data_IF_931170727026
#
_entry.id   IF_931170727026
#
_cell.length_a   1.000
_cell.length_b   1.000
_cell.length_c   1.000
_cell.angle_alpha   90.00
_cell.angle_beta   90.00
_cell.angle_gamma   90.00
#
_symmetry.space_group_name_H-M   'P 1'
#
loop_
_entity.id
_entity.type
_entity.pdbx_description
1 polymer ?
#
# COMPACT_ATOMS: atom_id res chain seq x y z
N UNK A 1 -14.66 36.89 -48.41
CA UNK A 1 -13.83 36.46 -47.81
C UNK A 1 -14.06 35.30 -46.83
N UNK A 2 -13.98 33.97 -46.98
CA UNK A 2 -14.00 33.03 -46.13
C UNK A 2 -13.23 33.04 -45.03
N UNK A 3 -14.00 32.77 -43.99
CA UNK A 3 -13.60 32.56 -42.69
C UNK A 3 -13.23 30.64 -42.65
N UNK A 4 -12.01 30.55 -42.37
CA UNK A 4 -11.46 29.26 -41.89
C UNK A 4 -11.98 28.57 -40.50
N UNK A 5 -12.98 28.12 -40.39
CA UNK A 5 -12.96 27.41 -38.78
C UNK A 5 -12.00 26.48 -38.38
N UNK A 6 -10.79 27.01 -37.80
CA UNK A 6 -9.93 25.37 -37.31
C UNK A 6 -10.76 24.49 -36.85
N UNK A 7 -10.76 23.06 -36.67
CA UNK A 7 -11.36 22.20 -35.81
C UNK A 7 -10.30 21.88 -34.83
N UNK A 8 -11.02 21.89 -33.47
CA UNK A 8 -10.61 22.03 -31.91
C UNK A 8 -10.17 20.69 -32.54
N UNK A 9 -9.11 20.27 -31.72
CA UNK A 9 -7.95 18.81 -31.50
C UNK A 9 -8.63 17.92 -30.51
N UNK A 10 -9.39 17.37 -30.53
CA UNK A 10 -9.71 16.57 -29.65
C UNK A 10 -8.58 15.53 -29.06
N UNK A 11 -8.40 16.67 -28.01
CA UNK A 11 -7.37 15.70 -27.01
C UNK A 11 -7.92 14.32 -26.36
N UNK A 12 -7.12 12.97 -27.14
CA UNK A 12 -7.91 11.74 -26.70
C UNK A 12 -6.66 11.70 -25.23
N UNK A 13 -7.39 12.00 -24.04
CA UNK A 13 -6.78 11.56 -22.96
C UNK A 13 -6.74 10.29 -22.88
N UNK A 14 -5.26 9.77 -22.54
CA UNK A 14 -5.47 8.31 -21.96
C UNK A 14 -6.79 8.16 -21.11
N UNK A 15 -7.83 7.54 -20.89
CA UNK A 15 -8.54 6.99 -20.17
C UNK A 15 -8.12 5.15 -19.74
N UNK A 16 -7.15 5.38 -19.14
CA UNK A 16 -6.81 4.04 -18.06
C UNK A 16 -7.80 4.12 -17.13
N UNK A 17 -8.87 3.47 -16.93
CA UNK A 17 -9.43 3.47 -16.57
C UNK A 17 -9.23 1.41 -16.07
N UNK A 18 -8.52 1.94 -14.88
CA UNK A 18 -8.19 0.33 -14.12
C UNK A 18 -9.23 -0.13 -13.64
N UNK A 19 -9.59 -1.05 -14.46
CA UNK A 19 -10.66 -2.19 -14.07
C UNK A 19 -10.85 -2.35 -12.36
N UNK A 20 -12.01 -1.59 -11.77
CA UNK A 20 -12.08 -2.07 -10.48
C UNK A 20 -12.00 -3.67 -10.36
N UNK A 21 -11.35 -4.16 -9.91
CA UNK A 21 -10.91 -5.78 -9.39
C UNK A 21 -12.07 -5.73 -8.37
N UNK A 22 -13.53 -5.96 -8.58
CA UNK A 22 -14.81 -6.20 -8.04
C UNK A 22 -14.05 -7.71 -6.93
N UNK A 23 -14.19 -7.70 -5.75
CA UNK A 23 -13.92 -8.91 -4.79
C UNK A 23 -15.00 -9.78 -5.21
N UNK A 24 -14.74 -10.97 -5.44
CA UNK A 24 -15.56 -12.43 -6.14
C UNK A 24 -17.16 -12.27 -5.50
N UNK A 25 -18.27 -12.35 -5.67
CA UNK A 25 -19.71 -12.12 -5.18
C UNK A 25 -20.25 -13.40 -5.10
N UNK A 26 -18.84 -14.37 -4.70
CA UNK A 26 -19.19 -15.90 -4.57
C UNK A 26 -19.53 -15.84 -2.76
N UNK A 27 -20.17 -16.51 -2.21
CA UNK A 27 -20.50 -16.65 -0.90
C UNK A 27 -19.43 -17.25 -0.10
N UNK A 28 -19.10 -16.56 0.82
CA UNK A 28 -17.64 -17.08 1.62
C UNK A 28 -18.04 -18.72 2.01
N UNK A 29 -16.61 -19.40 2.27
CA UNK A 29 -16.86 -20.66 2.62
C UNK A 29 -17.85 -20.95 3.98
N UNK A 30 -18.05 -21.99 4.06
CA UNK A 30 -18.73 -22.42 5.18
C UNK A 30 -18.26 -21.65 6.47
N UNK A 31 -18.34 -21.21 7.83
CA UNK A 31 -17.73 -20.96 9.14
C UNK A 31 -16.41 -21.95 9.54
N UNK A 32 -16.74 -23.02 9.01
CA UNK A 32 -15.83 -24.22 9.43
C UNK A 32 -14.60 -24.49 8.37
N UNK A 33 -14.73 -23.54 6.91
CA UNK A 33 -13.85 -23.56 5.99
C UNK A 33 -12.50 -22.62 6.03
N UNK A 34 -11.41 -23.49 6.34
CA UNK A 34 -9.87 -22.48 6.10
C UNK A 34 -10.14 -21.26 5.32
N UNK A 35 -10.90 -21.14 4.13
CA UNK A 35 -10.89 -19.82 3.05
C UNK A 35 -11.40 -18.99 4.03
N UNK A 36 -12.67 -19.27 4.90
CA UNK A 36 -13.64 -18.15 5.74
C UNK A 36 -12.68 -17.88 6.96
N UNK A 37 -11.58 -18.17 7.16
CA UNK A 37 -10.54 -18.02 8.10
C UNK A 37 -10.25 -16.51 7.62
N UNK A 38 -9.80 -15.60 9.23
CA UNK A 38 -9.97 -14.06 9.04
C UNK A 38 -8.67 -13.76 10.07
N UNK A 39 -7.77 -12.98 9.86
CA UNK A 39 -7.11 -12.40 11.09
C UNK A 39 -7.95 -11.43 11.64
N UNK A 40 -7.17 -11.57 12.89
CA UNK A 40 -7.40 -10.44 14.28
C UNK A 40 -7.06 -9.39 14.10
N UNK A 41 -8.08 -8.47 15.23
CA UNK A 41 -7.67 -6.99 15.18
C UNK A 41 -6.45 -6.79 15.79
N UNK A 42 -5.85 -7.80 16.44
CA UNK A 42 -4.41 -8.08 17.08
C UNK A 42 -3.30 -8.26 16.05
N UNK A 43 -3.74 -8.89 15.05
CA UNK A 43 -2.83 -9.29 13.83
C UNK A 43 -2.59 -8.10 12.87
N UNK A 44 -3.65 -7.39 13.03
CA UNK A 44 -3.40 -6.45 11.96
C UNK A 44 -3.17 -5.33 12.85
N UNK A 45 -2.88 -5.06 13.75
CA UNK A 45 -2.32 -3.91 14.53
C UNK A 45 -0.72 -4.44 15.02
N UNK A 46 -0.48 -5.60 15.07
CA UNK A 46 0.59 -5.72 14.87
C UNK A 46 1.49 -5.86 13.69
N UNK A 47 0.53 -6.11 13.28
CA UNK A 47 1.67 -5.65 11.04
C UNK A 47 1.85 -3.99 10.95
N UNK A 48 1.08 -3.32 11.27
CA UNK A 48 1.16 -2.09 11.43
C UNK A 48 1.60 -1.57 12.37
N UNK A 49 2.11 -1.87 13.27
CA UNK A 49 3.04 -1.17 14.60
C UNK A 49 4.31 -2.18 14.84
N UNK A 50 4.57 -3.31 13.80
CA UNK A 50 6.03 -3.97 14.47
C UNK A 50 6.33 -4.29 12.83
N UNK A 51 5.37 -4.64 11.65
CA UNK A 51 5.30 -5.41 11.15
C UNK A 51 5.34 -6.88 10.83
N UNK A 52 5.11 -7.72 12.18
CA UNK A 52 4.71 -8.76 12.38
C UNK A 52 3.36 -9.26 11.80
N UNK A 53 3.84 -9.95 10.72
CA UNK A 53 2.45 -10.56 10.11
C UNK A 53 2.04 -11.77 10.90
N UNK A 54 0.66 -11.40 10.74
CA UNK A 54 -0.08 -12.22 12.00
C UNK A 54 -0.76 -13.76 11.10
N UNK A 55 -1.37 -14.56 11.99
CA UNK A 55 -1.87 -15.81 11.03
C UNK A 55 -3.62 -15.93 10.85
N UNK A 56 -3.98 -16.01 9.79
CA UNK A 56 -5.61 -16.04 10.00
C UNK A 56 -6.02 -17.60 11.02
N UNK A 57 -7.14 -16.91 11.71
CA UNK A 57 -7.58 -17.64 12.53
C UNK A 57 -7.79 -19.68 12.41
N UNK A 58 -7.58 -20.57 12.08
CA UNK A 58 -7.22 -21.48 11.56
C UNK A 58 -8.77 -22.51 12.49
N UNK A 59 -9.09 -22.20 13.79
CA UNK A 59 -9.71 -22.55 14.70
C UNK A 59 -11.51 -22.15 14.44
N UNK A 60 -11.97 -23.62 14.11
CA UNK A 60 -13.61 -23.54 13.61
C UNK A 60 -14.24 -22.30 14.80
N UNK A 61 -15.38 -21.86 14.40
CA UNK A 61 -16.19 -20.93 15.10
C UNK A 61 -16.77 -22.08 15.75
N UNK A 62 -16.34 -21.32 17.71
CA UNK A 62 -17.17 -22.55 18.67
C UNK A 62 -17.53 -21.53 19.71
N UNK A 63 -19.08 -22.08 20.08
CA UNK A 63 -19.01 -20.49 21.44
C UNK A 63 -18.16 -20.78 22.46
N UNK A 64 -18.19 -19.22 23.17
CA UNK A 64 -17.59 -19.21 24.19
C UNK A 64 -18.13 -19.80 25.57
N UNK A 65 -17.14 -20.71 26.40
CA UNK A 65 -18.15 -21.41 27.20
C UNK A 65 -18.24 -20.03 28.64
N UNK A 66 -17.58 -18.89 28.38
CA UNK A 66 -17.98 -18.01 29.25
C UNK A 66 -17.54 -16.38 28.30
N UNK A 67 -18.23 -15.63 28.63
CA UNK A 67 -17.82 -14.19 27.86
C UNK A 67 -16.73 -13.73 28.39
N UNK A 68 -16.13 -12.86 27.62
CA UNK A 68 -14.62 -12.10 28.22
C UNK A 68 -14.60 -11.48 29.20
N UNK A 69 -13.74 -12.01 30.39
CA UNK A 69 -14.21 -11.58 31.94
C UNK A 69 -12.81 -10.10 31.91
N UNK A 70 -12.07 -9.83 30.40
CA UNK A 70 -10.91 -8.71 30.53
C UNK A 70 -11.14 -7.96 29.01
N UNK A 71 -10.69 -7.03 28.54
CA UNK A 71 -10.90 -6.46 27.44
C UNK A 71 -9.61 -7.25 26.13
N UNK A 72 -10.41 -8.26 25.52
CA UNK A 72 -10.10 -8.92 24.51
C UNK A 72 -9.79 -8.81 22.53
N UNK A 73 -9.01 -8.14 22.94
CA UNK A 73 -8.23 -7.50 21.29
C UNK A 73 -7.99 -5.93 21.20
N UNK A 74 -7.30 -5.22 20.17
CA UNK A 74 -7.07 -4.36 19.58
C UNK A 74 -8.40 -3.53 18.86
N UNK A 75 -8.38 -2.36 20.16
CA UNK A 75 -9.79 -1.69 19.30
C UNK A 75 -9.45 -0.09 18.12
N UNK A 76 -11.25 -0.47 17.15
CA UNK A 76 -10.72 -0.17 16.01
C UNK A 76 -9.92 1.66 16.21
N UNK A 77 -9.88 2.34 17.42
CA UNK A 77 -9.23 3.30 17.59
C UNK A 77 -7.60 2.97 17.77
N UNK A 78 -7.55 2.26 18.57
CA UNK A 78 -6.13 1.75 17.90
C UNK A 78 -5.24 1.42 16.75
N UNK A 79 -6.49 0.70 16.31
CA UNK A 79 -5.14 0.70 14.76
C UNK A 79 -5.78 1.75 13.64
N UNK A 80 -7.33 2.39 13.89
CA UNK A 80 -6.67 4.18 13.18
C UNK A 80 -5.73 4.83 13.66
N UNK A 81 -4.96 5.00 14.87
CA UNK A 81 -4.07 5.68 15.31
C UNK A 81 -2.79 4.95 14.83
N UNK A 82 -2.77 3.95 14.44
CA UNK A 82 -1.39 3.42 13.68
C UNK A 82 -1.17 2.78 12.35
N UNK A 83 -2.55 3.73 11.97
CA UNK A 83 -2.98 3.96 10.15
C UNK A 83 -2.18 5.39 9.85
N UNK A 84 -1.34 4.81 8.49
CA UNK A 84 -0.42 5.97 7.98
C UNK A 84 -1.30 6.86 7.46
N UNK A 85 -0.81 8.27 7.96
CA UNK A 85 -1.63 9.65 7.31
C UNK A 85 -1.09 9.78 5.74
N UNK A 86 -1.35 10.51 5.08
CA UNK A 86 -1.01 11.78 4.07
C UNK A 86 0.06 12.41 4.40
N UNK A 87 0.98 12.40 3.72
CA UNK A 87 2.05 13.46 3.74
C UNK A 87 2.42 13.93 2.09
N UNK A 88 1.42 15.03 2.15
CA UNK A 88 2.02 15.86 0.79
C UNK A 88 3.10 16.09 0.58
N UNK A 89 3.78 16.87 1.75
CA UNK A 89 4.82 17.76 2.07
C UNK A 89 5.83 17.15 2.14
N UNK A 90 6.18 16.10 2.86
CA UNK A 90 7.82 15.68 2.94
C UNK A 90 7.18 14.06 2.95
N UNK A 91 6.36 13.58 2.15
CA UNK A 91 6.24 11.99 2.09
C UNK A 91 7.52 12.24 0.97
N UNK A 92 8.26 10.60 1.36
CA UNK A 92 8.72 10.50 -0.20
C UNK A 92 8.42 10.19 -1.19
N UNK A 93 9.08 10.09 -1.95
CA UNK A 93 9.02 9.90 -3.37
C UNK A 93 9.90 8.85 -3.69
N UNK A 94 9.25 8.22 -5.11
CA UNK A 94 10.59 7.55 -5.89
C UNK A 94 11.75 7.65 -6.21
N UNK A 95 11.92 9.22 -6.31
CA UNK A 95 13.01 10.36 -6.59
C UNK A 95 13.98 9.99 -5.38
N UNK A 96 13.34 10.31 -4.09
CA UNK A 96 14.25 9.94 -2.93
C UNK A 96 14.67 8.49 -2.61
N UNK A 97 14.69 7.81 -3.09
CA UNK A 97 14.82 6.30 -2.20
C UNK A 97 15.62 5.53 -3.68
N UNK A 98 16.51 4.68 -3.48
CA UNK A 98 17.75 4.26 -4.27
C UNK A 98 17.27 3.21 -5.01
N UNK A 99 17.19 2.78 -6.18
CA UNK A 99 17.14 2.40 -6.80
C UNK A 99 16.47 0.99 -6.68
N UNK A 100 15.78 -0.08 -7.03
CA UNK A 100 15.70 -1.05 -6.82
C UNK A 100 15.25 -1.22 -5.25
N UNK A 101 14.82 -0.45 -4.35
CA UNK A 101 14.60 -0.82 -2.94
C UNK A 101 12.85 -0.39 -2.72
N UNK A 102 12.40 -1.26 -2.17
CA UNK A 102 10.61 -0.80 -1.51
C UNK A 102 10.56 0.34 -0.57
N UNK A 103 9.80 0.95 -0.79
CA UNK A 103 9.30 1.94 0.36
C UNK A 103 7.64 1.70 0.03
N UNK A 104 6.94 2.42 1.71
CA UNK A 104 5.23 2.52 1.64
C UNK A 104 5.53 4.01 1.36
N UNK A 105 5.06 4.30 0.18
CA UNK A 105 4.65 5.92 0.00
C UNK A 105 3.24 6.67 0.87
N UNK A 106 3.84 7.77 1.25
CA UNK A 106 2.72 8.62 2.19
C UNK A 106 1.59 9.51 1.04
N UNK A 107 2.32 9.96 -0.37
CA UNK A 107 2.47 11.02 -1.06
C UNK A 107 0.80 10.49 -1.64
N UNK A 108 0.12 11.72 -2.05
CA UNK A 108 -1.32 11.39 -3.10
C UNK A 108 -0.79 11.09 -4.28
N UNK A 109 -1.58 9.63 -4.94
CA UNK A 109 -1.05 9.58 -5.95
C UNK A 109 -0.12 8.24 -6.28
N UNK A 110 0.78 8.48 -5.10
CA UNK A 110 2.14 7.41 -4.80
C UNK A 110 1.72 6.44 -3.41
N UNK A 111 0.25 6.59 -3.05
CA UNK A 111 -0.02 5.59 -1.70
C UNK A 111 0.16 4.05 -2.02
N UNK A 112 0.82 3.59 -0.61
CA UNK A 112 1.13 1.89 -0.85
C UNK A 112 2.64 1.93 -1.27
N UNK A 113 3.04 0.48 -1.70
CA UNK A 113 4.24 -0.05 -2.11
C UNK A 113 4.51 0.97 -3.14
N UNK A 114 6.05 1.48 -3.23
CA UNK A 114 7.22 2.04 -4.25
C UNK A 114 7.64 1.17 -4.29
N UNK A 115 8.39 1.76 -5.30
CA UNK A 115 10.12 1.40 -5.65
C UNK A 115 11.25 2.80 -5.93
N UNK A 116 11.64 2.58 -5.30
CA UNK A 116 12.84 3.46 -5.73
C UNK A 116 13.76 3.66 -7.01
N UNK A 117 13.90 4.86 -7.68
CA UNK A 117 15.02 5.10 -8.80
C UNK A 117 16.19 6.10 -8.64
N UNK A 118 16.13 6.19 -7.46
CA UNK A 118 17.46 7.15 -7.19
C UNK A 118 18.87 6.35 -7.61
N UNK A 119 19.60 6.59 -8.83
CA UNK A 119 20.78 6.11 -9.03
C UNK A 119 21.97 7.07 -8.05
N UNK A 120 22.79 6.12 -7.47
CA UNK A 120 23.86 6.83 -6.60
C UNK A 120 24.55 7.78 -7.77
N UNK A 121 25.25 8.85 -7.08
CA UNK A 121 26.34 9.77 -8.06
C UNK A 121 26.78 8.49 -8.59
N UNK A 122 27.91 9.23 -9.46
CA UNK A 122 29.00 8.64 -10.12
C UNK A 122 29.83 9.00 -9.11
N UNK A 123 30.64 7.73 -8.02
CA UNK A 123 31.86 8.46 -7.75
C UNK A 123 33.19 8.85 -9.05
N UNK A 124 33.53 9.84 -9.11
CA UNK A 124 34.30 10.52 -9.70
C UNK A 124 35.56 9.66 -9.36
N UNK A 125 35.81 8.83 -9.72
CA UNK A 125 37.11 8.40 -9.22
C UNK A 125 38.56 9.20 -9.48
N UNK A 126 38.89 10.23 -8.54
CA UNK A 126 39.85 11.43 -8.85
C UNK A 126 41.19 10.73 -9.47
N UNK A 127 41.81 9.69 -10.06
CA UNK A 127 43.03 9.13 -10.44
C UNK A 127 43.03 8.95 -11.79
N UNK A 128 42.40 9.56 -12.78
CA UNK A 128 42.76 10.05 -13.73
C UNK A 128 43.32 11.72 -14.06
N UNK A 129 44.31 11.90 -13.77
CA UNK A 129 44.97 13.26 -13.76
C UNK A 129 46.50 12.59 -14.19
N UNK A 130 46.16 12.83 -15.62
CA UNK A 130 47.24 12.82 -16.79
C UNK A 130 48.70 12.53 -16.47
N UNK A 131 49.12 11.38 -17.02
CA UNK A 131 50.59 11.02 -17.42
C UNK A 131 50.90 11.89 -18.72
N UNK A 132 51.76 12.72 -18.63
CA UNK A 132 52.46 13.47 -20.05
C UNK A 132 53.28 12.44 -20.45
#
# INVERSE_FOLDING_TARGET
MPVTVKPFANATLPDTISPAVANPLDAPGAPTDVNSAMYTLTDIYNQLSTGTVGTKRTTTFGEPASGPTSATGQTLNAIQAMLPALDAAQGAVAADVVSDKTFWGLTSGAWGLQTGIRYPSPVIASDNATAY
#
